data_IF_280205317059
#
_entry.id   IF_280205317059
#
_cell.length_a   1.000
_cell.length_b   1.000
_cell.length_c   1.000
_cell.angle_alpha   90.00
_cell.angle_beta   90.00
_cell.angle_gamma   90.00
#
_symmetry.space_group_name_H-M   'P 1'
#
loop_
_entity.id
_entity.type
_entity.pdbx_description
1 polymer ?
#
# COMPACT_ATOMS: atom_id res chain seq x y z
N UNK A 1 -0.91 19.89 -7.51
CA UNK A 1 -2.09 18.32 -7.92
C UNK A 1 -1.09 17.49 -6.77
N UNK A 2 -2.09 17.43 -5.97
CA UNK A 2 -1.29 16.64 -4.27
C UNK A 2 -1.52 15.05 -4.63
N UNK A 3 -0.81 14.22 -4.17
CA UNK A 3 -1.00 12.95 -4.13
C UNK A 3 -0.92 12.48 -2.39
N UNK A 4 -1.11 11.18 -2.82
CA UNK A 4 -1.00 9.84 -0.98
C UNK A 4 -1.13 8.86 -1.80
N UNK A 5 0.21 8.12 -1.06
CA UNK A 5 0.65 7.17 -1.41
C UNK A 5 0.02 6.07 -0.20
N UNK A 6 -0.67 5.08 -0.63
CA UNK A 6 -1.32 4.25 0.27
C UNK A 6 -0.99 2.63 0.26
N UNK A 7 -0.60 1.80 1.28
CA UNK A 7 -0.31 0.63 1.02
C UNK A 7 -1.02 -0.07 2.71
N UNK A 8 -1.41 -1.28 2.54
CA UNK A 8 -2.71 -1.73 3.63
C UNK A 8 -1.55 -3.13 3.90
N UNK A 9 -1.47 -3.18 5.57
CA UNK A 9 -1.14 -4.69 6.17
C UNK A 9 -2.36 -5.34 6.66
N UNK A 10 -2.41 -6.47 6.43
CA UNK A 10 -3.79 -7.63 6.57
C UNK A 10 -3.35 -8.56 7.36
N UNK A 11 -4.21 -9.69 8.01
CA UNK A 11 -4.06 -10.69 7.92
C UNK A 11 -3.86 -11.45 7.20
N UNK A 12 -3.24 -12.83 6.62
CA UNK A 12 -3.55 -13.32 5.34
C UNK A 12 -3.84 -14.52 5.04
N UNK A 13 -5.40 -14.85 6.27
CA UNK A 13 -5.95 -16.10 6.04
C UNK A 13 -6.86 -15.57 4.27
N UNK A 14 -6.88 -16.80 3.82
CA UNK A 14 -7.43 -16.62 2.14
C UNK A 14 -6.82 -15.40 1.18
N UNK A 15 -5.60 -15.39 1.47
CA UNK A 15 -4.43 -14.10 0.70
C UNK A 15 -4.98 -12.81 1.21
N UNK A 16 -5.43 -12.63 2.80
CA UNK A 16 -6.21 -11.09 2.71
C UNK A 16 -6.87 -10.78 2.42
N UNK A 17 -8.08 -11.79 1.96
CA UNK A 17 -9.33 -11.13 1.32
C UNK A 17 -10.13 -10.53 1.84
N UNK A 18 -10.42 -8.81 1.40
CA UNK A 18 -11.13 -8.44 2.33
C UNK A 18 -12.58 -8.70 2.54
N UNK A 19 -13.26 -9.16 1.91
CA UNK A 19 -14.67 -10.03 1.93
C UNK A 19 -15.05 -11.27 2.89
N UNK A 20 -13.39 -11.43 3.55
CA UNK A 20 -13.47 -12.78 4.55
C UNK A 20 -13.63 -11.92 5.81
N UNK A 21 -14.68 -12.24 6.52
CA UNK A 21 -15.05 -11.70 7.92
C UNK A 21 -13.82 -12.38 8.87
N UNK A 22 -13.38 -13.11 8.59
CA UNK A 22 -12.14 -13.13 9.74
C UNK A 22 -11.00 -12.66 9.43
N UNK A 23 -10.67 -11.71 8.25
CA UNK A 23 -9.32 -11.31 8.14
C UNK A 23 -9.20 -9.69 8.93
N UNK A 24 -8.62 -8.90 9.28
CA UNK A 24 -8.44 -7.60 9.71
C UNK A 24 -7.41 -6.84 9.15
N UNK A 25 -7.66 -5.73 9.19
CA UNK A 25 -6.76 -4.76 8.50
C UNK A 25 -5.63 -4.58 10.03
N UNK A 26 -4.69 -4.48 9.68
CA UNK A 26 -3.35 -4.52 10.71
C UNK A 26 -3.26 -3.09 10.54
N UNK A 27 -2.73 -2.90 9.75
CA UNK A 27 -1.57 -1.45 9.57
C UNK A 27 -2.01 -0.61 8.37
N UNK A 28 -1.67 0.35 8.32
CA UNK A 28 -2.04 1.74 7.04
C UNK A 28 -0.90 2.35 7.08
N UNK A 29 -0.01 2.20 6.16
CA UNK A 29 1.07 3.08 5.53
C UNK A 29 0.69 4.36 4.50
N UNK A 30 0.89 5.47 4.78
CA UNK A 30 0.48 7.24 4.10
C UNK A 30 1.98 7.69 3.96
N UNK A 31 1.74 7.92 2.67
CA UNK A 31 3.14 8.67 2.38
C UNK A 31 2.79 10.44 1.44
N UNK A 32 2.60 11.36 2.01
CA UNK A 32 2.37 12.41 1.57
C UNK A 32 3.57 13.70 1.54
N UNK A 33 3.27 14.92 1.04
CA UNK A 33 4.74 15.72 1.40
C UNK A 33 5.20 16.13 2.40
N UNK A 34 4.66 15.62 3.65
CA UNK A 34 5.19 15.92 4.93
C UNK A 34 6.48 14.36 5.22
N UNK A 35 5.86 13.06 4.22
CA UNK A 35 6.79 12.09 4.93
C UNK A 35 5.60 11.11 5.06
N UNK A 36 6.42 9.91 5.60
CA UNK A 36 6.03 8.61 5.30
C UNK A 36 5.69 8.27 6.92
N UNK A 37 3.98 8.10 7.09
CA UNK A 37 3.69 7.83 8.48
C UNK A 37 2.96 6.03 8.30
N UNK A 38 2.99 5.03 9.32
CA UNK A 38 2.48 4.11 9.40
C UNK A 38 1.81 4.38 11.20
N UNK A 39 0.52 3.72 10.49
CA UNK A 39 -0.45 3.39 11.37
C UNK A 39 -1.29 1.98 12.09
N UNK A 40 -0.84 1.68 13.16
CA UNK A 40 -1.35 0.45 13.86
C UNK A 40 -2.50 0.27 14.13
N UNK A 41 -3.29 -0.47 14.10
CA UNK A 41 -5.01 -0.32 14.12
C UNK A 41 -5.49 -1.32 15.20
N UNK A 42 -5.46 -0.52 16.42
CA UNK A 42 -5.56 -1.72 17.68
C UNK A 42 -7.35 -1.33 17.81
N UNK A 43 -7.59 -2.50 17.97
CA UNK A 43 -9.04 -3.59 18.15
C UNK A 43 -9.05 -3.50 19.65
N UNK A 44 -8.69 -3.22 20.82
CA UNK A 44 -8.42 -3.46 21.97
C UNK A 44 -8.96 -2.10 22.76
N UNK A 45 -8.82 -1.01 21.83
CA UNK A 45 -8.66 0.20 22.28
C UNK A 45 -9.52 1.12 21.29
N UNK A 46 -11.26 2.11 21.53
CA UNK A 46 -11.79 2.50 20.53
C UNK A 46 -10.89 3.68 19.82
N UNK A 47 -9.90 3.72 20.53
CA UNK A 47 -9.50 4.67 19.25
C UNK A 47 -9.20 4.44 17.45
N UNK A 48 -9.58 3.09 17.56
CA UNK A 48 -9.28 3.55 15.65
C UNK A 48 -10.39 4.30 15.16
N UNK A 49 -10.93 4.70 15.50
CA UNK A 49 -12.27 5.37 14.78
C UNK A 49 -11.59 7.14 14.58
N UNK A 50 -10.43 7.54 16.07
CA UNK A 50 -9.93 8.52 15.60
C UNK A 50 -8.30 8.39 14.20
N UNK A 51 -8.25 7.19 14.18
CA UNK A 51 -7.51 6.98 12.93
C UNK A 51 -8.00 6.49 11.84
N UNK A 52 -8.93 6.32 11.63
CA UNK A 52 -9.42 5.99 10.64
C UNK A 52 -10.64 7.42 10.15
N UNK A 53 -10.72 8.51 11.05
CA UNK A 53 -11.01 9.58 10.97
C UNK A 53 -9.31 10.75 10.45
N UNK A 54 -8.38 10.71 10.84
CA UNK A 54 -7.18 11.17 10.02
C UNK A 54 -6.97 10.50 8.73
N UNK A 55 -6.94 9.05 8.42
CA UNK A 55 -6.89 8.59 7.68
C UNK A 55 -7.94 8.82 6.43
N UNK A 56 -9.56 9.03 6.52
CA UNK A 56 -10.03 9.89 6.00
C UNK A 56 -9.78 11.51 5.59
N UNK A 57 -9.31 12.24 6.15
CA UNK A 57 -8.56 13.40 6.05
C UNK A 57 -7.61 13.71 5.51
N UNK A 58 -6.61 12.38 5.44
CA UNK A 58 -5.73 12.52 4.37
C UNK A 58 -5.70 12.04 2.63
N UNK A 59 -6.56 11.10 2.62
CA UNK A 59 -7.57 11.04 1.67
C UNK A 59 -8.20 11.86 1.28
N UNK A 60 -9.12 12.88 2.26
CA UNK A 60 -9.74 14.05 1.62
C UNK A 60 -8.80 15.30 0.97
N UNK A 61 -6.96 15.39 1.57
CA UNK A 61 -6.42 16.63 1.22
C UNK A 61 -5.72 16.24 -0.27
N UNK A 62 -5.81 15.07 -0.54
CA UNK A 62 -5.32 14.72 -1.64
C UNK A 62 -6.10 14.78 -3.08
N UNK A 63 -5.41 15.06 -4.25
CA UNK A 63 -6.06 14.91 -5.96
C UNK A 63 -6.41 13.70 -6.34
N UNK A 64 -5.17 12.88 -5.72
CA UNK A 64 -4.55 11.32 -6.24
C UNK A 64 -4.46 10.42 -5.40
N UNK A 65 -5.21 8.88 -5.76
CA UNK A 65 -4.50 8.28 -4.46
C UNK A 65 -3.49 7.13 -5.31
N UNK A 66 -2.55 7.12 -4.95
CA UNK A 66 -1.25 5.80 -5.18
C UNK A 66 -0.89 4.94 -4.73
N UNK A 67 -1.09 3.66 -5.09
CA UNK A 67 -0.54 2.37 -4.94
C UNK A 67 -0.03 1.46 -5.47
N UNK A 68 0.48 0.34 -5.21
CA UNK A 68 0.84 -0.45 -5.90
C UNK A 68 -0.09 -1.92 -5.96
N UNK A 69 -0.59 -2.23 -7.14
CA UNK A 69 -2.34 -3.44 -7.24
C UNK A 69 -3.25 -2.67 -5.77
N UNK A 70 -3.01 -0.95 -5.90
CA UNK A 70 -4.17 -0.20 -4.83
C UNK A 70 -5.06 -0.46 -5.06
N UNK A 71 -6.10 -1.43 -5.60
CA UNK A 71 -7.45 -2.08 -5.79
C UNK A 71 -7.80 -3.41 -4.57
N UNK A 72 -6.81 -3.71 -3.94
CA UNK A 72 -6.43 -4.44 -3.04
C UNK A 72 -6.65 -3.28 -1.64
N UNK A 73 -5.49 -2.35 -0.99
CA UNK A 73 -5.53 -1.66 -0.64
C UNK A 73 -7.47 -0.46 -0.15
N UNK A 74 -7.86 -0.07 -1.21
CA UNK A 74 -8.92 0.11 -1.66
C UNK A 74 -9.94 -0.45 -1.28
N UNK A 75 -10.14 -1.74 -0.83
CA UNK A 75 -11.31 -2.61 -0.70
C UNK A 75 -11.48 -2.77 0.90
N UNK A 76 -10.05 -2.48 1.45
CA UNK A 76 -9.70 -2.83 2.73
C UNK A 76 -10.18 -1.50 3.37
N UNK A 77 -9.70 -0.25 2.88
CA UNK A 77 -10.17 1.27 3.76
C UNK A 77 -11.92 1.14 2.81
N UNK A 78 -12.15 0.51 2.18
CA UNK A 78 -13.88 0.98 1.98
C UNK A 78 -14.32 0.06 2.83
N UNK A 79 -13.86 -1.37 3.49
CA UNK A 79 -14.96 -2.05 4.50
C UNK A 79 -14.34 -1.27 5.74
N UNK A 80 -14.13 -0.14 6.00
CA UNK A 80 -13.60 0.42 7.61
C UNK A 80 -14.26 1.86 7.00
N UNK A 81 -14.72 1.87 6.06
CA UNK A 81 -15.78 3.11 5.77
C UNK A 81 -14.81 4.38 5.70
N UNK A 82 -13.93 4.16 4.70
CA UNK A 82 -13.23 5.45 4.10
C UNK A 82 -13.65 5.93 2.52
N UNK A 83 -14.37 6.70 2.44
CA UNK A 83 -14.87 7.29 1.32
C UNK A 83 -13.74 8.08 0.29
N UNK A 84 -13.68 7.11 -0.96
CA UNK A 84 -12.40 7.76 -1.72
C UNK A 84 -13.15 8.08 -3.28
N UNK A 85 -14.51 7.82 -2.85
CA UNK A 85 -15.30 7.59 -4.71
C UNK A 85 -15.12 8.94 -5.83
N UNK A 86 -14.35 9.93 -4.69
CA UNK A 86 -14.13 11.21 -5.86
C UNK A 86 -12.71 11.44 -6.48
N UNK A 87 -12.05 10.39 -5.85
CA UNK A 87 -10.37 10.50 -5.87
C UNK A 87 -9.99 9.89 -7.20
N UNK A 88 -9.04 10.40 -7.84
CA UNK A 88 -8.36 9.98 -8.65
C UNK A 88 -7.66 8.58 -8.53
N UNK A 89 -7.08 7.75 -9.15
CA UNK A 89 -6.49 7.17 -8.71
C UNK A 89 -5.02 5.93 -9.94
N UNK A 90 -4.03 6.15 -9.04
CA UNK A 90 -2.73 5.82 -10.05
C UNK A 90 -2.20 4.37 -9.15
N UNK A 91 -2.28 3.29 -10.08
CA UNK A 91 -1.90 1.91 -9.70
C UNK A 91 -0.52 2.12 -10.44
N UNK A 92 0.29 1.30 -9.81
CA UNK A 92 1.62 1.72 -9.80
C UNK A 92 2.06 0.21 -11.10
N UNK A 93 0.97 -0.85 -10.20
CA UNK A 93 1.46 -2.26 -11.59
C UNK A 93 0.69 -2.18 -12.41
N UNK A 94 -0.52 -1.57 -12.61
CA UNK A 94 -0.74 -0.97 -14.07
C UNK A 94 -0.39 -0.68 -14.59
N UNK A 95 0.07 0.89 -14.24
CA UNK A 95 0.74 2.00 -15.59
C UNK A 95 1.60 1.23 -15.32
N UNK A 96 3.21 0.14 -15.20
CA UNK A 96 3.80 -0.39 -15.66
C UNK A 96 3.43 -1.43 -16.14
N UNK A 97 2.75 -2.23 -16.31
CA UNK A 97 1.71 -2.98 -16.97
C UNK A 97 1.94 -2.35 -18.60
N UNK A 98 1.09 -1.34 -18.77
CA UNK A 98 0.89 -1.03 -19.90
C UNK A 98 2.00 0.03 -20.84
N UNK A 99 2.90 0.54 -20.05
CA UNK A 99 4.05 0.98 -20.21
C UNK A 99 5.40 -0.10 -20.17
N UNK A 100 5.12 -1.33 -20.37
CA UNK A 100 5.84 -2.31 -20.98
C UNK A 100 5.04 -3.18 -22.30
N UNK A 101 3.92 -1.90 -22.80
CA UNK A 101 3.14 -2.55 -23.90
C UNK A 101 2.31 -4.15 -23.68
N UNK A 102 2.22 -4.76 -22.53
CA UNK A 102 1.26 -5.86 -21.89
C UNK A 102 1.72 -6.56 -22.23
N UNK A 103 3.22 -6.69 -22.93
CA UNK A 103 3.86 -7.85 -22.95
C UNK A 103 4.49 -9.09 -22.22
N UNK A 104 4.31 -8.85 -21.42
CA UNK A 104 4.62 -9.53 -19.65
C UNK A 104 2.81 -9.81 -18.72
N UNK A 105 3.38 -10.77 -17.64
CA UNK A 105 2.63 -10.98 -16.70
C UNK A 105 2.50 -9.48 -15.72
N UNK A 106 1.72 -9.21 -14.87
CA UNK A 106 1.68 -8.28 -14.05
C UNK A 106 2.61 -8.12 -13.26
N UNK A 107 3.86 -7.05 -13.19
CA UNK A 107 5.02 -6.61 -12.18
C UNK A 107 4.49 -6.92 -10.92
N UNK A 108 5.83 -7.65 -10.45
CA UNK A 108 5.74 -7.07 -8.57
C UNK A 108 6.52 -5.80 -8.12
N UNK A 109 5.83 -5.03 -6.73
CA UNK A 109 6.78 -4.16 -6.93
C UNK A 109 8.25 -3.96 -6.57
N UNK A 110 8.90 -5.60 -6.50
CA UNK A 110 10.23 -5.54 -6.15
C UNK A 110 10.78 -5.56 -7.37
N UNK A 111 9.87 -6.39 -8.47
CA UNK A 111 10.38 -6.53 -10.28
C UNK A 111 10.71 -5.27 -10.90
N UNK A 112 9.44 -4.32 -10.77
CA UNK A 112 9.46 -2.89 -10.69
C UNK A 112 10.78 -2.16 -10.11
N UNK A 113 10.71 -2.23 -9.40
CA UNK A 113 11.49 -1.40 -8.42
C UNK A 113 13.31 -1.95 -9.22
N UNK A 114 13.64 -3.34 -9.27
CA UNK A 114 14.89 -3.58 -10.08
C UNK A 114 14.54 -3.04 -11.13
N UNK A 115 13.58 -3.11 -11.95
CA UNK A 115 13.58 -2.30 -13.74
C UNK A 115 14.73 -0.91 -13.60
N UNK A 116 13.93 0.08 -12.48
CA UNK A 116 14.22 1.24 -12.05
C UNK A 116 15.73 1.74 -11.21
N UNK A 117 16.29 0.43 -10.63
CA UNK A 117 17.21 0.66 -10.31
C UNK A 117 16.64 1.52 -8.59
N UNK A 118 16.04 0.81 -8.58
CA UNK A 118 15.44 1.86 -7.10
C UNK A 118 16.04 0.95 -5.64
N UNK A 119 16.34 0.41 -5.74
CA UNK A 119 17.13 -1.12 -4.53
C UNK A 119 15.51 -2.34 -4.39
N UNK A 120 15.44 -2.66 -3.66
CA UNK A 120 14.97 -3.79 -3.21
C UNK A 120 13.74 -3.49 -1.95
N UNK A 121 12.53 -4.13 -1.87
CA UNK A 121 11.66 -4.08 -0.63
C UNK A 121 12.18 -5.06 0.14
N UNK A 122 11.68 -4.58 1.38
CA UNK A 122 12.13 -5.43 2.97
C UNK A 122 11.37 -6.58 2.51
N UNK A 123 11.96 -8.06 2.44
CA UNK A 123 11.38 -9.27 2.33
C UNK A 123 11.37 -9.92 3.74
N UNK A 124 11.76 -9.41 4.51
CA UNK A 124 11.88 -9.30 6.09
C UNK A 124 10.53 -10.52 6.40
N UNK A 125 8.95 -9.91 6.41
CA UNK A 125 7.89 -10.26 7.02
C UNK A 125 7.81 -11.55 6.28
N UNK A 126 7.66 -11.24 4.89
CA UNK A 126 7.80 -12.30 3.86
C UNK A 126 8.30 -13.96 4.05
N UNK A 127 9.72 -13.55 4.24
CA UNK A 127 10.45 -14.89 4.22
C UNK A 127 10.56 -15.42 5.57
N UNK A 128 10.61 -14.35 6.84
CA UNK A 128 10.74 -14.65 7.96
C UNK A 128 9.35 -15.42 9.07
N UNK A 129 8.26 -14.41 8.37
CA UNK A 129 6.86 -14.98 8.94
C UNK A 129 5.84 -15.93 8.00
N UNK A 130 5.28 -14.72 7.00
CA UNK A 130 4.31 -15.72 6.67
C UNK A 130 4.19 -16.72 5.54
N UNK A 131 5.94 -16.90 4.92
CA UNK A 131 6.46 -18.06 4.58
C UNK A 131 6.15 -19.36 5.17
N UNK A 132 6.59 -18.92 6.65
CA UNK A 132 6.74 -20.00 7.75
C UNK A 132 4.92 -20.44 8.00
N UNK A 133 3.70 -19.92 7.72
CA UNK A 133 2.68 -19.63 8.38
C UNK A 133 1.97 -19.05 9.35
N UNK A 134 3.48 -18.02 9.82
CA UNK A 134 3.13 -17.41 10.91
C UNK A 134 2.10 -15.87 10.18
N UNK A 135 1.25 -15.31 10.80
CA UNK A 135 -0.14 -14.26 10.60
C UNK A 135 0.49 -13.41 11.20
N UNK A 136 0.06 -11.78 10.35
CA UNK A 136 0.31 -10.38 10.29
C UNK A 136 -0.08 -10.13 11.99
N UNK A 137 -0.80 -10.90 12.43
CA UNK A 137 -0.90 -10.00 13.62
C UNK A 137 0.38 -10.75 14.72
N UNK A 138 0.94 -11.81 14.39
CA UNK A 138 1.81 -12.07 15.06
C UNK A 138 3.46 -11.52 15.03
N UNK A 139 3.19 -10.75 13.72
CA UNK A 139 4.87 -10.28 13.27
C UNK A 139 4.77 -8.94 14.45
N UNK A 140 5.73 -8.83 14.99
CA UNK A 140 6.44 -7.83 15.41
C UNK A 140 6.05 -6.23 15.35
N UNK A 141 5.05 -5.36 15.86
CA UNK A 141 4.93 -4.00 15.34
C UNK A 141 5.95 -3.13 14.44
N UNK A 142 7.30 -3.31 15.10
CA UNK A 142 8.04 -2.59 14.63
C UNK A 142 8.73 -2.81 13.30
N UNK A 143 8.79 -4.39 13.14
CA UNK A 143 8.96 -4.84 11.85
C UNK A 143 8.15 -4.92 10.35
N UNK A 144 6.93 -4.78 11.33
CA UNK A 144 5.66 -4.65 10.55
C UNK A 144 5.86 -3.06 9.59
N UNK A 145 5.69 -2.18 10.76
CA UNK A 145 5.66 -0.80 10.61
C UNK A 145 6.85 -0.11 9.37
N UNK A 146 8.54 -0.99 9.87
CA UNK A 146 9.38 -0.54 8.59
C UNK A 146 9.08 -1.27 7.39
N UNK A 147 8.90 -2.24 7.13
CA UNK A 147 8.56 -3.13 5.96
C UNK A 147 7.23 -1.96 5.27
N UNK A 148 5.75 -1.80 5.92
CA UNK A 148 4.89 -1.04 5.09
C UNK A 148 5.57 0.25 4.57
N UNK A 149 6.48 1.13 5.54
CA UNK A 149 7.36 2.15 5.29
C UNK A 149 8.04 2.27 4.18
N UNK A 150 9.07 0.94 4.02
CA UNK A 150 9.43 0.28 3.02
C UNK A 150 8.60 0.58 1.62
N UNK A 151 7.54 -0.26 1.40
CA UNK A 151 7.10 -0.13 0.67
C UNK A 151 5.75 1.04 -0.04
N UNK A 152 5.83 2.01 1.29
CA UNK A 152 4.82 3.71 0.35
C UNK A 152 6.42 4.08 -0.20
N UNK A 153 7.43 3.95 0.38
CA UNK A 153 8.57 4.93 0.08
C UNK A 153 9.13 4.11 -1.88
N UNK A 154 8.90 3.11 -1.50
CA UNK A 154 9.55 2.47 -2.85
C UNK A 154 8.27 2.39 -4.27
N UNK A 155 7.16 2.68 -3.58
CA UNK A 155 5.59 2.91 -4.43
C UNK A 155 5.92 4.58 -4.93
N UNK A 156 6.14 5.48 -4.42
CA UNK A 156 6.63 6.71 -4.31
C UNK A 156 7.83 6.89 -5.55
N UNK A 157 8.95 5.88 -5.45
CA UNK A 157 10.13 6.08 -6.22
C UNK A 157 9.41 5.91 -7.76
N UNK A 158 9.23 4.98 -7.73
CA UNK A 158 8.14 3.84 -8.94
C UNK A 158 7.17 4.72 -9.84
N UNK A 159 6.55 5.49 -9.26
CA UNK A 159 5.81 6.34 -9.61
C UNK A 159 6.27 7.83 -10.13
N UNK A 160 7.41 8.12 -9.56
CA UNK A 160 8.00 9.51 -10.02
C UNK A 160 9.07 8.81 -11.47
N UNK A 161 9.49 7.71 -11.79
CA UNK A 161 9.42 7.35 -12.69
C UNK A 161 9.05 6.94 -13.70
N UNK A 162 7.80 6.40 -13.44
CA UNK A 162 6.82 6.45 -14.57
C UNK A 162 6.26 7.94 -14.80
N UNK A 163 6.21 8.38 -13.88
CA UNK A 163 5.78 10.06 -14.49
C UNK A 163 7.22 10.45 -15.69
N UNK A 164 8.43 10.09 -15.21
CA UNK A 164 9.26 10.46 -15.98
C UNK A 164 9.37 9.97 -17.46
N UNK A 165 8.87 8.49 -17.19
CA UNK A 165 8.81 7.64 -18.91
C UNK A 165 7.45 8.25 -18.85
N UNK A 166 6.86 8.64 -19.20
CA UNK A 166 5.64 8.96 -19.68
C UNK A 166 5.43 10.79 -20.46
N UNK A 167 6.38 11.48 -19.38
CA UNK A 167 6.45 12.65 -20.13
C UNK A 167 7.72 12.93 -21.60
N UNK A 168 8.29 11.61 -21.90
CA UNK A 168 8.89 11.34 -22.91
C UNK A 168 8.49 10.65 -24.69
N UNK A 169 7.34 10.41 -23.59
CA UNK A 169 5.94 10.11 -24.79
C UNK A 169 5.46 10.92 -25.60
#
# INVERSE_FOLDING_TARGET
MSYLILDVETTISNKGNPFDQSNKLMMVGLLDDEGAGVYDIDYSVDPYKELLNNIQLAVDAADVLVGFNIKFDLHWLKRYGIDFSKKRVWDCQLVEFILRNQSAAYPSLNATAEYYDLGTKLDEVKENYWKNGIDTNEVPKEILADYLKRDVELTEQVMSKQMQELSKR
#
